data_IF_971682379068
#
_entry.id   IF_971682379068
#
_cell.length_a   1.000
_cell.length_b   1.000
_cell.length_c   1.000
_cell.angle_alpha   90.00
_cell.angle_beta   90.00
_cell.angle_gamma   90.00
#
_symmetry.space_group_name_H-M   'P 1'
#
loop_
_entity.id
_entity.type
_entity.pdbx_description
1 polymer ?
#
# COMPACT_ATOMS: atom_id res chain seq x y z
N UNK A 1 15.72 5.59 -0.98
CA UNK A 1 14.95 4.18 0.39
C UNK A 1 14.36 4.69 1.14
N UNK A 2 13.28 3.87 1.03
CA UNK A 2 12.00 3.94 2.54
C UNK A 2 12.19 3.27 3.62
N UNK A 3 11.48 3.89 4.63
CA UNK A 3 11.97 3.52 6.41
C UNK A 3 10.30 2.99 6.01
N UNK A 4 10.69 1.77 7.49
CA UNK A 4 9.42 1.29 7.53
C UNK A 4 9.36 1.34 8.76
N UNK A 5 7.92 1.00 9.83
CA UNK A 5 7.80 0.65 11.16
C UNK A 5 7.65 -0.27 11.25
N UNK A 6 7.81 -1.61 11.85
CA UNK A 6 7.20 -3.14 12.01
C UNK A 6 7.01 -2.81 13.76
N UNK A 7 5.76 -3.29 13.92
CA UNK A 7 5.23 -3.00 15.10
C UNK A 7 5.17 -4.84 15.93
N UNK A 8 5.75 -5.74 15.90
CA UNK A 8 5.23 -7.44 16.73
C UNK A 8 5.97 -7.72 17.63
N UNK A 9 5.22 -8.11 18.41
CA UNK A 9 6.08 -8.72 19.56
C UNK A 9 6.22 -9.66 20.20
N UNK A 10 6.06 -10.98 18.69
CA UNK A 10 6.97 -12.05 18.75
C UNK A 10 8.23 -11.89 18.15
N UNK A 11 9.21 -11.92 19.06
CA UNK A 11 10.66 -11.16 18.58
C UNK A 11 11.22 -12.18 17.54
N UNK A 12 10.92 -13.42 17.33
CA UNK A 12 11.29 -14.13 16.01
C UNK A 12 10.09 -14.12 15.14
N UNK A 13 9.13 -13.32 15.03
CA UNK A 13 8.36 -13.01 13.89
C UNK A 13 9.36 -11.52 13.21
N UNK A 14 9.07 -10.88 14.41
CA UNK A 14 9.62 -9.55 14.07
C UNK A 14 10.95 -9.52 12.82
N UNK A 15 12.07 -10.32 13.41
CA UNK A 15 13.04 -10.51 13.14
C UNK A 15 12.85 -10.93 11.75
N UNK A 16 12.53 -12.02 11.78
CA UNK A 16 11.91 -12.68 10.26
C UNK A 16 11.48 -12.37 9.24
N UNK A 17 10.61 -11.13 9.94
CA UNK A 17 9.73 -10.03 8.58
C UNK A 17 10.81 -9.14 8.40
N UNK A 18 11.57 -8.48 9.50
CA UNK A 18 12.65 -7.50 9.46
C UNK A 18 13.40 -7.95 7.92
N UNK A 19 14.27 -9.00 8.25
CA UNK A 19 14.92 -9.45 7.45
C UNK A 19 14.21 -9.95 6.09
N UNK A 20 13.41 -10.35 5.82
CA UNK A 20 12.87 -10.08 4.63
C UNK A 20 12.34 -8.70 4.11
N UNK A 21 12.05 -7.59 4.71
CA UNK A 21 11.91 -6.55 4.04
C UNK A 21 13.43 -5.46 3.53
N UNK A 22 14.44 -5.98 4.57
CA UNK A 22 15.69 -5.45 4.14
C UNK A 22 16.47 -5.54 2.61
N UNK A 23 16.34 -7.43 3.03
CA UNK A 23 16.59 -7.72 1.28
C UNK A 23 15.88 -7.42 0.33
N UNK A 24 14.79 -6.95 0.21
CA UNK A 24 13.75 -5.61 -0.50
C UNK A 24 14.50 -4.47 -0.54
N UNK A 25 15.53 -3.69 0.02
CA UNK A 25 15.87 -2.72 -0.08
C UNK A 25 15.56 -1.87 1.14
N UNK A 26 14.43 -2.08 1.96
CA UNK A 26 13.83 -1.45 2.89
C UNK A 26 14.31 -1.10 4.16
N UNK A 27 14.55 -0.06 5.05
CA UNK A 27 15.10 0.35 6.09
C UNK A 27 14.26 -0.03 7.07
N UNK A 28 14.44 -1.06 7.83
CA UNK A 28 13.40 -1.36 9.10
C UNK A 28 13.80 -0.84 10.55
N UNK A 29 12.62 -0.30 10.94
CA UNK A 29 12.75 -0.05 12.63
C UNK A 29 11.77 -1.10 13.20
N UNK A 30 12.45 -1.80 14.61
CA UNK A 30 11.43 -2.56 14.53
C UNK A 30 10.82 -2.70 16.09
N UNK A 31 9.70 -2.34 16.34
CA UNK A 31 9.43 -2.37 17.40
C UNK A 31 8.72 -3.46 18.37
N UNK A 32 9.03 -4.14 19.51
CA UNK A 32 8.20 -5.26 20.11
C UNK A 32 7.61 -5.20 21.33
N UNK A 33 6.76 -3.77 21.22
CA UNK A 33 5.66 -3.50 22.18
C UNK A 33 5.19 -2.04 21.52
N UNK A 34 3.85 -2.31 22.11
CA UNK A 34 3.15 -0.58 21.88
C UNK A 34 3.68 0.43 22.14
N UNK A 35 4.46 0.53 23.35
CA UNK A 35 4.92 1.73 24.56
C UNK A 35 5.78 2.32 23.91
N UNK A 36 6.99 1.82 23.20
CA UNK A 36 7.89 2.46 22.37
C UNK A 36 7.43 2.42 20.81
N UNK A 37 6.85 2.14 20.16
CA UNK A 37 6.29 2.61 18.97
C UNK A 37 5.18 3.63 19.24
N UNK A 38 4.56 3.93 19.88
CA UNK A 38 3.92 4.90 20.03
C UNK A 38 4.46 6.47 20.48
N UNK A 39 5.77 5.89 21.42
CA UNK A 39 6.65 7.41 21.30
C UNK A 39 7.28 7.88 19.84
N UNK A 40 7.27 6.77 19.35
CA UNK A 40 8.01 7.17 18.27
C UNK A 40 6.85 7.16 16.93
N UNK A 41 5.92 7.88 17.14
CA UNK A 41 4.38 7.99 16.16
C UNK A 41 5.10 9.46 15.40
N UNK A 42 5.64 10.18 15.21
CA UNK A 42 5.80 11.43 15.28
C UNK A 42 7.12 11.49 14.35
N UNK A 43 7.41 10.17 14.18
CA UNK A 43 8.91 10.16 13.40
C UNK A 43 8.52 10.01 11.89
N UNK A 44 9.11 10.03 10.84
CA UNK A 44 8.78 10.53 9.52
C UNK A 44 9.12 8.87 8.83
N UNK A 45 8.25 7.65 8.81
CA UNK A 45 8.29 6.41 8.55
C UNK A 45 7.20 6.70 6.95
N UNK A 46 7.72 5.97 5.87
CA UNK A 46 6.84 6.11 4.80
C UNK A 46 5.67 4.48 4.66
N UNK A 47 5.72 4.11 5.64
CA UNK A 47 4.87 2.35 5.75
C UNK A 47 5.21 1.89 7.31
N UNK A 48 3.78 2.02 8.11
CA UNK A 48 3.72 0.83 9.24
C UNK A 48 3.22 -0.47 9.34
N UNK A 49 3.82 -1.17 9.51
CA UNK A 49 2.99 -2.83 10.22
C UNK A 49 3.37 -2.83 11.58
N UNK A 50 1.56 -3.05 11.40
CA UNK A 50 0.80 -2.86 13.08
C UNK A 50 0.41 -4.17 13.20
N UNK A 51 0.93 -5.12 14.18
CA UNK A 51 0.21 -5.91 14.69
C UNK A 51 -0.80 -5.07 15.57
N UNK A 52 -2.14 -6.01 15.76
CA UNK A 52 -3.11 -5.36 16.42
C UNK A 52 -3.14 -5.94 18.01
N UNK A 53 -2.40 -7.25 18.44
CA UNK A 53 -2.26 -7.78 19.47
C UNK A 53 -0.77 -7.71 20.30
N UNK A 54 -0.61 -6.75 20.80
CA UNK A 54 1.06 -6.51 21.54
C UNK A 54 1.27 -7.02 22.57
N UNK A 55 0.11 -7.78 23.29
CA UNK A 55 0.22 -7.98 24.87
C UNK A 55 0.66 -7.61 25.63
N UNK A 56 0.31 -6.47 25.44
CA UNK A 56 0.85 -4.78 25.96
C UNK A 56 -0.78 -4.14 26.21
N UNK A 57 -1.16 -3.08 27.38
CA UNK A 57 -2.16 -2.24 26.98
C UNK A 57 -2.20 -1.52 26.07
N UNK A 58 -1.20 -1.39 25.32
CA UNK A 58 -1.19 -0.61 24.00
C UNK A 58 -1.68 -1.48 22.46
N UNK A 59 -2.47 -1.55 22.02
CA UNK A 59 -3.17 -2.42 20.65
C UNK A 59 -2.29 -1.91 19.44
N UNK A 60 -2.71 -2.10 18.80
CA UNK A 60 -2.31 -1.64 17.02
C UNK A 60 -3.38 -0.63 16.52
N UNK A 61 -4.67 -0.72 17.21
CA UNK A 61 -5.80 0.38 17.00
C UNK A 61 -5.17 1.64 17.58
N UNK A 62 -4.19 1.47 18.92
CA UNK A 62 -4.12 2.87 19.57
C UNK A 62 -2.51 3.39 18.83
N UNK A 63 -1.86 2.63 18.33
CA UNK A 63 -1.34 3.34 17.83
C UNK A 63 -1.43 4.03 16.45
N UNK A 64 -2.50 3.37 15.24
CA UNK A 64 -2.91 3.93 14.77
C UNK A 64 -3.59 5.43 14.47
N UNK A 65 -4.19 5.48 15.65
CA UNK A 65 -4.84 6.60 15.92
C UNK A 65 -4.13 7.67 16.06
N UNK A 66 -2.57 7.29 16.86
CA UNK A 66 -1.61 8.25 17.15
C UNK A 66 -1.26 8.71 15.98
N UNK A 67 -0.78 8.06 15.41
CA UNK A 67 -0.22 8.12 13.50
C UNK A 67 -0.95 9.00 13.05
N UNK A 68 -2.56 8.99 13.39
CA UNK A 68 -3.01 9.38 12.40
C UNK A 68 -3.50 11.29 12.87
N UNK A 69 -2.96 11.52 13.99
CA UNK A 69 -2.89 12.58 14.45
C UNK A 69 -1.93 13.43 14.15
N UNK A 70 -0.53 13.00 14.00
CA UNK A 70 0.59 13.65 13.60
C UNK A 70 0.58 13.52 11.90
N UNK A 71 0.24 12.37 11.06
CA UNK A 71 0.53 12.25 9.72
C UNK A 71 -1.01 11.36 9.24
N UNK A 72 -1.70 12.16 8.95
CA UNK A 72 -3.05 11.12 8.27
C UNK A 72 -2.72 10.17 6.88
N UNK A 73 -1.66 10.65 6.26
CA UNK A 73 -1.75 10.08 4.83
C UNK A 73 -0.59 8.62 4.98
N UNK A 74 0.25 8.45 5.81
CA UNK A 74 1.34 7.48 5.51
C UNK A 74 0.57 6.23 6.03
N UNK A 75 0.56 5.28 4.80
CA UNK A 75 -0.44 4.13 4.78
C UNK A 75 0.15 2.80 6.08
N UNK A 76 -0.51 1.96 6.25
CA UNK A 76 -0.83 1.46 7.55
C UNK A 76 -1.21 -0.10 6.98
N UNK A 77 -0.18 -1.30 7.27
CA UNK A 77 -0.96 -2.16 7.23
C UNK A 77 -0.92 -2.92 8.58
N UNK A 78 -2.16 -3.62 8.97
CA UNK A 78 -2.87 -4.13 10.03
C UNK A 78 -2.04 -6.09 10.04
N UNK A 79 -1.79 -6.51 10.69
CA UNK A 79 -1.57 -8.29 11.00
C UNK A 79 -2.20 -8.54 12.21
N UNK A 80 -2.51 -9.44 12.15
CA UNK A 80 -3.58 -9.60 12.89
C UNK A 80 -3.76 -11.53 13.18
N UNK A 81 -3.88 -12.10 14.15
CA UNK A 81 -4.66 -13.95 14.36
C UNK A 81 -5.88 -13.54 14.58
N UNK A 82 -6.56 -12.28 14.53
CA UNK A 82 -8.37 -12.37 14.33
C UNK A 82 -8.61 -12.34 12.63
N UNK A 83 -9.69 -12.97 12.55
CA UNK A 83 -10.10 -13.54 11.20
C UNK A 83 -11.52 -13.07 10.90
N UNK A 84 -11.67 -12.30 11.94
CA UNK A 84 -13.71 -11.78 11.99
C UNK A 84 -13.31 -10.60 11.59
N UNK A 85 -14.50 -10.62 10.11
CA UNK A 85 -15.41 -9.12 9.42
C UNK A 85 -15.03 -8.11 10.01
N UNK A 86 -15.88 -8.01 11.38
CA UNK A 86 -15.91 -6.57 12.05
C UNK A 86 -14.13 -6.43 12.29
N UNK A 87 -13.46 -6.88 13.11
CA UNK A 87 -11.56 -6.63 13.33
C UNK A 87 -11.15 -6.13 11.67
N UNK A 88 -11.67 -6.58 10.45
CA UNK A 88 -11.01 -5.84 9.17
C UNK A 88 -11.74 -4.53 8.85
N UNK A 89 -13.34 -4.51 9.22
CA UNK A 89 -14.15 -3.25 8.99
C UNK A 89 -13.71 -2.29 10.16
N UNK A 90 -13.14 -2.41 11.03
CA UNK A 90 -12.93 -1.92 12.01
C UNK A 90 -11.09 -0.98 11.68
N UNK A 91 -10.57 -1.79 11.03
CA UNK A 91 -9.04 -1.48 10.35
C UNK A 91 -9.44 -0.51 9.80
N UNK A 92 -10.57 -0.70 8.70
CA UNK A 92 -10.47 0.15 7.86
C UNK A 92 -11.26 1.28 8.09
N UNK A 93 -12.05 1.39 8.82
CA UNK A 93 -12.56 2.46 9.62
C UNK A 93 -11.15 3.62 10.07
N UNK A 94 -10.26 2.95 10.56
CA UNK A 94 -9.45 3.91 11.07
C UNK A 94 -8.27 4.15 10.09
N UNK A 95 -8.14 3.91 8.73
CA UNK A 95 -7.48 4.56 8.05
C UNK A 95 -6.79 3.53 7.48
N UNK A 96 -6.65 2.23 7.83
CA UNK A 96 -5.69 1.02 7.32
C UNK A 96 -5.74 0.94 5.84
N UNK A 97 -4.46 0.83 4.87
CA UNK A 97 -4.81 0.52 3.37
C UNK A 97 -4.60 -0.65 3.21
N UNK A 98 -3.89 -1.58 4.29
CA UNK A 98 -4.62 -3.23 4.28
C UNK A 98 -4.54 -3.68 5.66
N UNK A 99 -4.82 -5.00 5.31
CA UNK A 99 -5.19 -6.36 6.43
C UNK A 99 -4.67 -7.64 6.23
N UNK A 100 -4.22 -8.29 6.82
CA UNK A 100 -3.28 -9.56 6.94
C UNK A 100 -3.62 -10.66 7.91
N UNK A 101 -4.44 -11.72 8.09
CA UNK A 101 -4.65 -12.55 8.73
C UNK A 101 -3.43 -13.50 9.01
N UNK A 102 -3.34 -13.75 10.54
CA UNK A 102 -2.17 -14.77 10.30
C UNK A 102 -2.92 -15.54 10.93
N UNK A 103 -2.18 -17.50 10.32
CA UNK A 103 -0.62 -17.44 9.80
C UNK A 103 -0.57 -16.55 8.19
N UNK A 104 0.41 -16.21 8.07
CA UNK A 104 0.82 -15.28 6.51
C UNK A 104 2.72 -15.82 6.03
N UNK A 105 2.48 -16.03 5.09
CA UNK A 105 4.00 -15.66 4.80
C UNK A 105 4.40 -14.55 4.89
N UNK A 106 5.81 -14.22 4.90
CA UNK A 106 6.49 -13.15 5.33
C UNK A 106 6.50 -12.72 3.87
N UNK A 107 7.10 -13.63 2.30
CA UNK A 107 6.69 -13.28 0.96
C UNK A 107 5.22 -12.27 0.23
N UNK A 108 4.48 -12.67 1.06
CA UNK A 108 3.18 -12.42 0.47
C UNK A 108 3.16 -10.52 1.68
N UNK A 109 3.75 -10.91 2.70
CA UNK A 109 3.43 -9.29 3.52
C UNK A 109 4.40 -8.63 2.52
N UNK A 110 5.83 -8.69 2.35
CA UNK A 110 6.90 -7.89 1.39
C UNK A 110 5.94 -7.45 0.08
N UNK A 111 5.24 -8.70 -0.74
CA UNK A 111 4.38 -8.50 -1.72
C UNK A 111 3.13 -7.37 -1.90
N UNK A 112 2.48 -7.04 -0.28
CA UNK A 112 1.55 -6.42 0.15
C UNK A 112 1.93 -4.87 -0.06
N UNK A 113 3.69 -4.68 0.76
CA UNK A 113 4.15 -3.37 1.30
C UNK A 113 4.92 -3.10 -0.14
N UNK A 114 5.32 -3.93 -0.95
CA UNK A 114 5.82 -3.41 -2.23
C UNK A 114 4.80 -2.38 -3.21
N UNK A 115 3.54 -3.07 -3.15
CA UNK A 115 2.70 -2.58 -3.78
C UNK A 115 1.73 -1.27 -3.08
N UNK A 116 1.63 -1.34 -1.96
CA UNK A 116 1.56 -0.50 -1.23
C UNK A 116 2.12 1.30 -1.52
N UNK A 117 3.89 0.76 -1.11
CA UNK A 117 4.66 2.03 -1.53
C UNK A 117 4.75 2.04 -3.09
N UNK A 118 4.59 1.32 -3.77
CA UNK A 118 4.62 1.82 -5.12
C UNK A 118 3.46 2.99 -5.62
N UNK A 119 2.44 1.82 -5.22
CA UNK A 119 0.86 3.48 -5.09
C UNK A 119 1.14 4.50 -4.72
N UNK A 120 1.93 4.28 -3.05
CA UNK A 120 1.71 5.63 -2.50
C UNK A 120 2.84 6.91 -3.48
N UNK A 121 3.96 6.13 -3.51
CA UNK A 121 5.42 6.91 -3.24
C UNK A 121 5.87 7.09 -4.72
N UNK A 122 5.40 6.09 -5.87
CA UNK A 122 5.89 6.37 -7.28
C UNK A 122 5.33 6.55 -8.13
N UNK A 123 4.94 7.99 -7.84
CA UNK A 123 3.94 8.47 -8.42
C UNK A 123 3.90 8.45 -10.33
N UNK A 124 5.46 8.44 -10.29
CA UNK A 124 5.82 8.18 -12.13
C UNK A 124 5.59 6.98 -12.96
N UNK A 125 4.81 6.24 -12.15
CA UNK A 125 4.20 4.98 -12.82
C UNK A 125 3.04 4.31 -13.23
N UNK A 126 1.97 5.50 -12.71
CA UNK A 126 0.53 5.03 -13.41
C UNK A 126 0.21 6.50 -14.50
N UNK A 127 1.33 6.92 -15.10
CA UNK A 127 1.33 7.54 -16.55
C UNK A 127 2.02 7.07 -17.78
N UNK A 128 1.34 6.16 -18.63
CA UNK A 128 1.74 5.83 -19.63
C UNK A 128 2.28 7.18 -20.56
N UNK A 129 3.36 7.64 -21.28
CA UNK A 129 4.01 8.46 -21.92
C UNK A 129 3.49 7.22 -23.60
N UNK A 130 2.85 8.33 -24.45
CA UNK A 130 3.40 7.67 -25.89
C UNK A 130 2.91 8.76 -26.65
N UNK A 131 4.49 9.37 -27.54
CA UNK A 131 4.64 10.39 -28.45
C UNK A 131 3.60 11.21 -27.29
N UNK A 132 2.76 12.23 -27.61
CA UNK A 132 2.71 13.59 -27.07
C UNK A 132 1.63 13.17 -26.35
N UNK A 133 0.91 11.97 -26.03
CA UNK A 133 -0.07 11.64 -24.94
C UNK A 133 0.66 11.36 -23.72
N UNK A 134 -0.12 11.72 -22.53
CA UNK A 134 0.23 10.89 -21.35
C UNK A 134 -1.11 10.78 -20.47
N UNK A 135 -1.44 9.21 -20.17
CA UNK A 135 -2.09 8.36 -19.61
C UNK A 135 -2.26 8.07 -18.65
N UNK A 136 -2.87 9.40 -17.84
CA UNK A 136 -2.96 9.11 -16.20
C UNK A 136 -4.25 8.09 -15.41
N UNK A 137 -3.45 6.60 -15.36
CA UNK A 137 -4.04 5.34 -14.83
C UNK A 137 -4.54 6.22 -13.49
N UNK A 138 -4.03 6.63 -12.72
CA UNK A 138 -4.77 7.22 -11.18
C UNK A 138 -5.96 8.05 -11.82
N UNK A 139 -6.15 8.89 -12.35
CA UNK A 139 -7.02 10.09 -12.46
C UNK A 139 -8.06 9.47 -13.38
N UNK A 140 -8.00 8.42 -14.19
CA UNK A 140 -8.37 7.94 -15.71
C UNK A 140 -8.44 9.11 -16.28
N UNK A 141 -7.58 9.74 -16.38
CA UNK A 141 -7.40 10.96 -17.53
C UNK A 141 -6.05 10.85 -18.93
N UNK A 142 -6.62 11.32 -19.73
CA UNK A 142 -5.53 11.41 -21.05
C UNK A 142 -5.18 12.54 -21.66
N UNK A 143 -4.55 12.93 -21.59
CA UNK A 143 -3.61 14.55 -22.08
C UNK A 143 -3.37 14.41 -23.49
N UNK A 144 -3.40 14.88 -24.40
CA UNK A 144 -2.51 16.00 -25.47
C UNK A 144 -1.49 16.53 -25.06
N UNK A 145 0.21 16.45 -25.27
CA UNK A 145 1.01 17.94 -24.52
C UNK A 145 0.14 18.21 -22.98
N UNK A 146 -0.43 19.29 -23.18
CA UNK A 146 -1.32 20.05 -22.08
C UNK A 146 -2.73 20.14 -21.85
N UNK A 147 -3.40 19.38 -22.70
CA UNK A 147 -4.61 19.58 -23.28
C UNK A 147 -5.57 18.20 -22.78
N UNK A 148 -6.46 17.76 -21.91
CA UNK A 148 -7.24 17.18 -21.50
C UNK A 148 -8.07 16.31 -22.62
N UNK A 149 -8.03 15.06 -22.69
CA UNK A 149 -8.80 14.98 -24.22
C UNK A 149 -10.15 14.71 -23.42
N UNK A 150 -10.64 14.75 -22.21
CA UNK A 150 -11.96 14.62 -21.46
C UNK A 150 -12.73 13.54 -22.38
N UNK A 151 -12.12 12.04 -22.26
CA UNK A 151 -12.42 10.47 -22.30
C UNK A 151 -13.54 10.30 -20.90
N UNK A 152 -14.81 10.09 -21.83
CA UNK A 152 -15.40 9.32 -21.11
C UNK A 152 -14.49 7.87 -20.38
N UNK A 153 -15.59 7.20 -19.63
CA UNK A 153 -14.65 6.12 -18.77
C UNK A 153 -14.88 5.06 -20.09
N UNK A 154 -15.65 4.88 -20.90
CA UNK A 154 -15.68 3.71 -21.90
C UNK A 154 -14.07 3.88 -23.02
N UNK A 155 -14.13 5.50 -23.50
CA UNK A 155 -13.09 5.76 -24.48
C UNK A 155 -11.59 6.01 -23.34
N UNK A 156 -11.64 5.59 -22.22
CA UNK A 156 -10.17 5.70 -21.71
C UNK A 156 -10.26 4.48 -21.57
N UNK A 157 -10.62 3.29 -21.18
CA UNK A 157 -10.38 2.02 -21.02
C UNK A 157 -10.36 1.40 -22.14
N UNK A 158 -10.49 1.68 -23.35
CA UNK A 158 -10.10 1.61 -24.80
C UNK A 158 -8.98 2.00 -25.21
N UNK A 159 -8.93 3.58 -24.53
CA UNK A 159 -7.45 3.73 -24.97
C UNK A 159 -5.95 3.31 -24.32
N UNK A 160 -6.42 2.75 -22.99
CA UNK A 160 -5.49 2.13 -22.23
C UNK A 160 -5.53 0.55 -22.67
N UNK A 161 -5.95 0.11 -22.99
CA UNK A 161 -6.04 -1.51 -23.50
C UNK A 161 -5.06 -1.43 -25.03
N UNK A 162 -5.66 -0.29 -26.06
CA UNK A 162 -4.93 0.00 -26.83
C UNK A 162 -2.92 -0.03 -26.54
N UNK A 163 -2.84 0.94 -25.55
CA UNK A 163 -1.57 1.47 -25.14
C UNK A 163 -0.89 0.50 -24.53
N UNK A 164 -1.29 -0.02 -23.69
CA UNK A 164 -0.86 -1.48 -22.89
C UNK A 164 -0.04 -2.49 -23.81
N UNK A 165 -1.17 -2.69 -25.24
CA UNK A 165 -1.33 -3.97 -25.92
C UNK A 165 -0.67 -3.64 -27.33
N UNK A 166 0.43 -2.93 -27.56
CA UNK A 166 0.93 -1.87 -28.84
C UNK A 166 0.91 -2.69 -29.76
N UNK A 167 1.22 -4.30 -30.08
CA UNK A 167 1.73 -5.01 -30.56
C UNK A 167 0.58 -6.65 -30.60
N UNK A 168 -0.52 -6.17 -30.13
CA UNK A 168 -2.01 -6.70 -30.70
C UNK A 168 -2.76 -6.27 -31.10
N UNK A 169 -3.29 -6.88 -32.53
CA UNK A 169 -4.32 -6.48 -33.03
C UNK A 169 -5.65 -6.74 -32.53
N UNK A 170 -6.69 -6.34 -32.18
CA UNK A 170 -8.22 -6.21 -31.82
C UNK A 170 -9.25 -6.45 -32.58
N UNK A 171 -10.15 -7.54 -32.40
CA UNK A 171 -11.21 -7.83 -33.36
C UNK A 171 -12.20 -6.88 -32.63
N UNK A 172 -13.26 -6.94 -33.16
CA UNK A 172 -14.42 -6.10 -32.74
C UNK A 172 -15.19 -6.54 -31.21
N UNK A 173 -15.13 -7.80 -31.55
CA UNK A 173 -15.46 -9.32 -30.18
C UNK A 173 -14.23 -8.54 -29.29
N UNK A 174 -13.18 -8.85 -29.16
CA UNK A 174 -12.47 -8.31 -28.27
C UNK A 174 -12.90 -7.02 -27.37
N UNK A 175 -13.20 -6.20 -28.39
CA UNK A 175 -13.84 -4.49 -27.75
C UNK A 175 -14.86 -4.59 -27.37
N UNK A 176 -15.59 -5.79 -27.44
CA UNK A 176 -17.35 -5.56 -26.98
C UNK A 176 -17.51 -6.24 -25.66
N UNK A 177 -16.42 -7.09 -25.56
CA UNK A 177 -16.90 -7.81 -24.50
C UNK A 177 -15.85 -7.10 -23.20
#
# INVERSE_FOLDING_TARGET
MYNIALVEDEKDLNDLIKTYLEKEGYNVTSYYNGDTAIKDSDKVYHLWILDIMLGDDISGYDIIKKIRENNSDVPVIFTSARDKDLDKIIGLELGSDDYITKPYSPKELVLRVNNIIRRVYTKERQKITYKDYIIDLDKRMAFQGDEDLNLTTLEFDLLYMFVTNKEKSFSRDDILN
#
